data_IF_976652484867
#
_entry.id   IF_976652484867
#
_cell.length_a   1.000
_cell.length_b   1.000
_cell.length_c   1.000
_cell.angle_alpha   90.00
_cell.angle_beta   90.00
_cell.angle_gamma   90.00
#
_symmetry.space_group_name_H-M   'P 1'
#
loop_
_entity.id
_entity.type
_entity.pdbx_description
1 polymer ?
#
# COMPACT_ATOMS: atom_id res chain seq x y z
N UNK A 1 9.95 -10.07 -4.55
CA UNK A 1 8.83 -10.18 -5.26
C UNK A 1 8.96 -9.48 -6.16
N UNK A 2 8.52 -9.96 -7.34
CA UNK A 2 8.48 -9.62 -9.06
C UNK A 2 8.01 -8.12 -9.49
N UNK A 3 8.44 -7.71 -10.44
CA UNK A 3 8.41 -6.37 -10.90
C UNK A 3 6.94 -6.49 -11.73
N UNK A 4 6.52 -5.61 -11.15
CA UNK A 4 4.94 -4.98 -11.57
C UNK A 4 5.10 -4.61 -12.24
N UNK A 5 4.78 -4.36 -13.63
CA UNK A 5 4.67 -3.83 -14.61
C UNK A 5 3.76 -2.71 -15.30
N UNK A 6 2.39 -3.52 -14.54
CA UNK A 6 0.85 -3.07 -15.06
C UNK A 6 0.15 -2.60 -13.65
N UNK A 7 -0.30 -1.26 -14.02
CA UNK A 7 -1.11 -0.80 -13.11
C UNK A 7 -2.41 -1.71 -12.60
N UNK A 8 -3.01 -2.41 -13.36
CA UNK A 8 -4.13 -3.53 -12.75
C UNK A 8 -3.77 -3.98 -12.04
N UNK A 9 -2.63 -4.44 -12.18
CA UNK A 9 -1.74 -5.67 -10.80
C UNK A 9 -1.65 -4.97 -10.16
N UNK A 10 -0.72 -3.82 -9.76
CA UNK A 10 -0.86 -3.21 -8.41
C UNK A 10 -2.44 -2.90 -7.93
N UNK A 11 -2.85 -2.49 -8.64
CA UNK A 11 -4.55 -2.30 -7.98
C UNK A 11 -4.94 -3.74 -7.92
N UNK A 12 -4.75 -4.67 -8.42
CA UNK A 12 -5.28 -6.11 -7.96
C UNK A 12 -4.50 -6.51 -6.52
N UNK A 13 -3.31 -6.25 -6.20
CA UNK A 13 -2.47 -6.47 -5.12
C UNK A 13 -2.71 -6.16 -4.45
N UNK A 14 -2.79 -4.63 -3.79
CA UNK A 14 -2.94 -3.72 -2.94
C UNK A 14 -4.98 -3.86 -2.29
N UNK A 15 -5.91 -4.01 -3.59
CA UNK A 15 -7.22 -4.23 -3.00
C UNK A 15 -6.83 -5.16 -1.87
N UNK A 16 -6.36 -6.49 -2.10
CA UNK A 16 -6.34 -7.92 -1.51
C UNK A 16 -5.42 -7.98 -0.29
N UNK A 17 -4.47 -6.84 -0.32
CA UNK A 17 -3.28 -7.16 0.53
C UNK A 17 -3.33 -6.02 1.52
N UNK A 18 -4.08 -4.45 1.49
CA UNK A 18 -4.15 -3.33 1.81
C UNK A 18 -5.11 -3.56 3.66
N UNK A 19 -4.42 -2.90 4.59
CA UNK A 19 -4.75 -2.96 5.99
C UNK A 19 -5.26 -1.47 6.12
N UNK A 20 -5.76 -1.32 7.43
CA UNK A 20 -6.42 0.18 7.81
C UNK A 20 -5.18 1.05 7.54
N UNK A 21 -4.20 0.32 8.43
CA UNK A 21 -2.67 0.92 8.87
C UNK A 21 -2.61 1.54 7.70
N UNK A 22 -2.29 0.87 6.52
CA UNK A 22 -1.38 1.29 5.23
C UNK A 22 -2.29 2.49 4.75
N UNK A 23 -3.47 3.26 4.86
CA UNK A 23 -4.46 3.89 4.84
C UNK A 23 -4.52 5.11 5.74
N UNK A 24 -3.91 4.95 6.87
CA UNK A 24 -3.19 5.74 7.56
C UNK A 24 -1.65 6.36 7.41
N UNK A 25 -1.20 5.43 6.89
CA UNK A 25 -0.15 6.02 6.73
C UNK A 25 0.45 6.61 5.40
N UNK A 26 -0.57 6.25 4.18
CA UNK A 26 -0.99 7.74 3.02
C UNK A 26 -1.45 8.63 3.29
N UNK A 27 -2.25 8.73 4.28
CA UNK A 27 -2.85 9.97 5.03
C UNK A 27 -2.23 10.93 5.50
N UNK A 28 -1.37 10.20 6.11
CA UNK A 28 0.61 11.24 6.36
C UNK A 28 1.40 11.53 5.90
N UNK A 29 1.62 10.48 4.61
CA UNK A 29 2.33 11.01 3.14
C UNK A 29 2.30 12.12 2.90
N UNK A 30 0.64 11.77 2.26
CA UNK A 30 0.11 12.88 1.22
C UNK A 30 -0.16 14.23 2.00
N UNK A 31 -0.28 14.46 3.22
CA UNK A 31 -1.04 15.43 4.27
C UNK A 31 -2.54 15.46 3.92
N UNK A 32 -3.22 14.09 3.51
CA UNK A 32 -4.82 13.69 3.41
C UNK A 32 -5.45 13.67 4.97
N UNK A 33 -6.63 13.61 4.65
CA UNK A 33 -7.23 12.97 5.80
C UNK A 33 -7.49 11.34 5.14
N UNK A 34 -7.89 10.36 5.69
CA UNK A 34 -8.18 9.07 5.55
C UNK A 34 -9.54 9.07 4.47
N UNK A 35 -10.23 9.23 4.65
CA UNK A 35 -11.21 9.47 3.63
C UNK A 35 -11.08 9.80 2.28
N UNK A 36 -10.29 11.26 2.26
CA UNK A 36 -9.49 11.71 1.03
C UNK A 36 -8.78 10.60 0.24
N UNK A 37 -8.23 9.55 0.96
CA UNK A 37 -6.95 8.41 0.72
C UNK A 37 -8.68 7.56 0.05
N UNK A 38 -9.26 6.90 0.58
CA UNK A 38 -10.32 6.34 0.06
C UNK A 38 -11.00 6.53 -1.11
N UNK A 39 -11.39 8.20 -1.06
CA UNK A 39 -11.95 8.50 -2.31
C UNK A 39 -10.73 8.22 -3.79
N UNK A 40 -9.66 8.41 -3.54
CA UNK A 40 -8.87 8.08 -4.18
C UNK A 40 -8.36 6.93 -5.12
N UNK A 41 -8.50 6.00 -3.91
CA UNK A 41 -8.28 4.89 -4.06
C UNK A 41 -9.79 4.06 -5.13
N UNK A 42 -11.03 4.74 -4.49
CA UNK A 42 -12.13 4.08 -5.10
C UNK A 42 -12.47 4.74 -6.69
N UNK A 43 -11.82 5.99 -6.98
CA UNK A 43 -11.45 6.42 -8.51
C UNK A 43 -9.83 5.69 -8.98
N UNK A 44 -9.40 5.22 -8.79
CA UNK A 44 -8.52 4.48 -9.14
C UNK A 44 -7.30 5.14 -9.04
N UNK A 45 -6.61 5.77 -8.42
CA UNK A 45 -6.11 7.27 -8.61
C UNK A 45 -4.43 6.60 -9.16
N UNK A 46 -3.55 6.51 -9.68
CA UNK A 46 -2.42 5.90 -10.02
C UNK A 46 -1.47 5.95 -9.14
N UNK A 47 -1.17 7.28 -9.00
CA UNK A 47 -0.34 7.69 -8.06
C UNK A 47 -0.26 7.09 -6.46
N UNK A 48 -1.88 7.46 -5.93
CA UNK A 48 -2.53 6.62 -4.77
C UNK A 48 -2.11 5.44 -4.96
N UNK A 49 -2.41 4.49 -6.00
CA UNK A 49 -2.20 3.05 -6.06
C UNK A 49 -0.77 2.76 -5.73
N UNK A 50 -0.29 3.63 -6.75
CA UNK A 50 1.47 2.95 -6.71
C UNK A 50 2.56 3.27 -5.42
N UNK A 51 2.03 4.43 -4.27
CA UNK A 51 2.38 4.77 -3.11
C UNK A 51 1.79 3.40 -2.20
N UNK A 52 0.24 2.95 -2.31
CA UNK A 52 0.34 2.05 -1.25
C UNK A 52 0.40 0.48 -1.68
N UNK A 53 1.40 0.74 -2.81
CA UNK A 53 2.24 -0.35 -3.29
C UNK A 53 3.60 -0.22 -2.49
N UNK A 54 4.11 0.47 -2.57
CA UNK A 54 5.00 0.59 -1.64
C UNK A 54 5.35 0.42 -0.24
N UNK A 55 4.03 1.26 0.11
CA UNK A 55 3.69 0.75 1.99
C UNK A 55 3.57 -0.60 2.29
N UNK A 56 3.04 -1.02 1.38
CA UNK A 56 2.76 -2.67 1.13
C UNK A 56 3.76 -3.71 1.37
N UNK A 57 4.66 -3.44 0.78
CA UNK A 57 5.63 -4.22 0.08
C UNK A 57 6.77 -3.44 1.40
N UNK A 58 6.58 -2.62 1.75
CA UNK A 58 7.95 -2.11 3.08
C UNK A 58 7.21 -3.04 4.00
N UNK A 59 6.19 -2.76 4.18
CA UNK A 59 5.44 -3.56 5.81
C UNK A 59 5.78 -5.12 5.69
N UNK A 60 5.01 -5.64 4.33
CA UNK A 60 5.70 -7.32 4.58
C UNK A 60 6.83 -7.61 4.67
N UNK A 61 7.81 -7.07 3.66
CA UNK A 61 9.38 -7.00 4.00
C UNK A 61 10.54 -6.81 5.15
N UNK A 62 9.13 -5.67 5.98
CA UNK A 62 9.67 -5.71 7.71
C UNK A 62 9.09 -6.98 8.41
N UNK A 63 7.77 -7.34 8.18
CA UNK A 63 7.34 -8.30 8.76
C UNK A 63 7.79 -9.66 8.77
N UNK A 64 8.36 -10.09 7.56
CA UNK A 64 9.47 -10.95 7.20
C UNK A 64 11.15 -11.08 8.04
N UNK A 65 11.27 -9.90 7.88
CA UNK A 65 12.59 -9.19 8.88
C UNK A 65 12.52 -9.73 9.97
N UNK A 66 11.28 -9.56 10.45
CA UNK A 66 11.52 -9.86 12.06
C UNK A 66 10.87 -10.82 12.57
N UNK A 67 10.32 -11.86 11.69
CA UNK A 67 9.75 -12.86 11.52
C UNK A 67 10.60 -14.21 11.65
N UNK A 68 12.06 -13.81 10.40
CA UNK A 68 12.91 -14.63 10.16
C UNK A 68 14.41 -14.10 11.41
N UNK A 69 14.13 -13.00 11.79
CA UNK A 69 15.08 -12.90 13.14
C UNK A 69 15.00 -13.77 14.41
N UNK A 70 13.96 -14.96 14.46
CA UNK A 70 13.63 -15.19 15.86
C UNK A 70 14.32 -14.57 16.50
N UNK A 71 13.32 -13.83 17.04
CA UNK A 71 13.38 -13.22 18.62
C UNK A 71 13.05 -14.27 19.58
#
# INVERSE_FOLDING_TARGET
MAKIENLDEIVRFCEHKKQTGDIQTLSKMFGYTTDAIRMRLTRKDKGTYEALYKVIETRENLIQEFQNKKL
#
